data_IF_923126203888
#
_entry.id   IF_923126203888
#
_cell.length_a   1.000
_cell.length_b   1.000
_cell.length_c   1.000
_cell.angle_alpha   90.00
_cell.angle_beta   90.00
_cell.angle_gamma   90.00
#
_symmetry.space_group_name_H-M   'P 1'
#
loop_
_entity.id
_entity.type
_entity.pdbx_description
1 polymer ?
#
# COMPACT_ATOMS: atom_id res chain seq x y z
N UNK A 1 47.87 -38.41 -15.44
CA UNK A 1 47.03 -37.44 -16.51
C UNK A 1 45.44 -37.71 -15.90
N UNK A 2 44.58 -37.75 -14.65
CA UNK A 2 43.69 -37.79 -14.11
C UNK A 2 42.53 -36.54 -14.52
N UNK A 3 41.81 -36.92 -15.23
CA UNK A 3 40.26 -36.20 -15.78
C UNK A 3 39.49 -36.04 -14.42
N UNK A 4 39.28 -35.14 -13.63
CA UNK A 4 38.35 -35.15 -12.54
C UNK A 4 36.96 -34.58 -12.97
N UNK A 5 36.11 -34.92 -13.71
CA UNK A 5 34.89 -34.61 -14.46
C UNK A 5 33.62 -33.83 -12.75
N UNK A 6 34.37 -32.63 -12.60
CA UNK A 6 33.46 -32.23 -11.57
C UNK A 6 31.79 -32.03 -11.96
N UNK A 7 30.97 -32.73 -11.94
CA UNK A 7 30.13 -32.90 -11.02
C UNK A 7 29.14 -31.34 -10.90
N UNK A 8 28.57 -30.44 -11.55
CA UNK A 8 28.16 -29.75 -11.12
C UNK A 8 26.87 -29.82 -10.17
N UNK A 9 26.64 -30.21 -9.03
CA UNK A 9 25.43 -30.04 -8.27
C UNK A 9 24.87 -29.12 -8.29
N UNK A 10 23.57 -29.37 -9.23
CA UNK A 10 22.74 -27.82 -9.46
C UNK A 10 21.61 -27.99 -8.00
N UNK A 11 22.30 -27.17 -7.56
CA UNK A 11 21.44 -26.71 -6.13
C UNK A 11 19.90 -26.31 -6.83
N UNK A 12 19.21 -27.64 -6.31
CA UNK A 12 17.66 -27.46 -7.05
C UNK A 12 17.19 -26.57 -5.75
N UNK A 13 16.58 -25.53 -6.28
CA UNK A 13 15.99 -24.52 -5.22
C UNK A 13 14.95 -25.10 -4.65
N UNK A 14 14.43 -25.00 -3.58
CA UNK A 14 13.77 -26.03 -2.49
C UNK A 14 12.38 -25.22 -2.54
N UNK A 15 11.03 -25.72 -3.09
CA UNK A 15 10.13 -25.06 -3.46
C UNK A 15 9.59 -25.38 -2.31
N UNK A 16 8.69 -24.53 -1.49
CA UNK A 16 8.03 -24.57 -0.23
C UNK A 16 6.03 -24.49 -0.52
N UNK A 17 5.24 -25.36 -0.67
CA UNK A 17 4.20 -25.56 -0.73
C UNK A 17 3.18 -25.16 0.18
N UNK A 18 2.23 -24.29 0.06
CA UNK A 18 1.17 -23.51 0.66
C UNK A 18 0.01 -24.92 1.10
N UNK A 19 -0.02 -24.99 2.14
CA UNK A 19 -1.31 -26.31 2.45
C UNK A 19 -2.23 -25.63 3.25
N UNK A 20 -3.17 -25.88 2.59
CA UNK A 20 -4.53 -24.79 3.18
C UNK A 20 -5.13 -26.08 3.94
N UNK A 21 -5.13 -27.59 4.11
CA UNK A 21 -5.84 -28.45 4.10
C UNK A 21 -6.51 -28.18 5.72
N UNK A 22 -5.57 -27.53 6.53
CA UNK A 22 -6.24 -27.69 7.74
C UNK A 22 -6.57 -26.23 7.99
N UNK A 23 -7.03 -25.34 7.29
CA UNK A 23 -7.63 -23.67 7.45
C UNK A 23 -9.21 -24.11 7.01
N UNK A 24 -9.69 -23.42 7.95
CA UNK A 24 -11.35 -23.25 7.75
C UNK A 24 -11.30 -21.64 7.43
N UNK A 25 -12.86 -21.52 6.78
CA UNK A 25 -13.30 -20.08 6.04
C UNK A 25 -14.35 -19.65 7.59
N UNK A 26 -14.49 -18.74 8.22
CA UNK A 26 -15.23 -17.87 9.31
C UNK A 26 -16.37 -17.05 8.86
N UNK A 27 -17.19 -17.54 7.23
CA UNK A 27 -18.44 -16.87 6.89
C UNK A 27 -19.43 -17.36 7.84
N UNK A 28 -20.40 -16.32 8.02
CA UNK A 28 -21.54 -16.26 8.80
C UNK A 28 -22.70 -16.52 7.33
N UNK A 29 -22.19 -16.10 6.43
CA UNK A 29 -23.58 -16.24 5.43
C UNK A 29 -23.40 -17.38 4.72
N UNK A 30 -24.23 -18.09 4.55
CA UNK A 30 -24.05 -19.35 3.52
C UNK A 30 -24.75 -19.45 2.26
N UNK A 31 -25.16 -17.91 1.89
CA UNK A 31 -25.71 -18.15 0.20
C UNK A 31 -24.41 -18.36 -1.17
N UNK A 32 -23.16 -17.95 -0.25
CA UNK A 32 -22.33 -18.04 -1.55
C UNK A 32 -22.07 -19.07 -1.91
N UNK A 33 -21.62 -19.76 -2.86
CA UNK A 33 -21.10 -20.88 -3.59
C UNK A 33 -19.70 -20.41 -4.58
N UNK A 34 -18.38 -21.11 -4.46
CA UNK A 34 -17.42 -21.02 -5.30
C UNK A 34 -17.43 -22.07 -6.52
N UNK A 35 -17.40 -21.39 -7.74
CA UNK A 35 -17.55 -22.77 -8.57
C UNK A 35 -16.43 -23.08 -8.85
N UNK A 36 -15.35 -22.14 -9.36
CA UNK A 36 -13.63 -22.06 -9.99
C UNK A 36 -12.77 -20.42 -9.00
N UNK A 37 -11.51 -20.66 -8.68
CA UNK A 37 -10.92 -20.22 -9.12
C UNK A 37 -10.47 -20.16 -10.53
N UNK A 38 -9.70 -18.85 -11.24
CA UNK A 38 -9.05 -18.60 -11.72
C UNK A 38 -7.51 -17.54 -11.76
N UNK A 39 -6.87 -18.29 -12.35
CA UNK A 39 -5.56 -17.07 -12.23
C UNK A 39 -5.32 -16.63 -13.35
N UNK A 40 -5.69 -14.88 -13.26
CA UNK A 40 -5.52 -14.15 -14.18
C UNK A 40 -4.38 -12.99 -14.10
N UNK A 41 -3.38 -13.20 -13.40
CA UNK A 41 -2.41 -13.12 -12.93
C UNK A 41 -1.17 -12.86 -14.09
N UNK A 42 -0.59 -11.91 -14.97
CA UNK A 42 0.40 -11.64 -15.99
C UNK A 42 1.42 -13.06 -15.64
N UNK A 43 1.85 -13.83 -16.76
CA UNK A 43 2.56 -14.39 -16.61
C UNK A 43 2.60 -15.47 -15.72
N UNK A 44 2.05 -15.58 -14.81
CA UNK A 44 1.46 -16.25 -13.80
C UNK A 44 2.66 -16.79 -12.54
N UNK A 45 3.41 -15.66 -12.07
CA UNK A 45 4.86 -15.50 -11.72
C UNK A 45 4.98 -15.84 -10.45
N UNK A 46 5.61 -17.10 -9.40
CA UNK A 46 5.67 -17.51 -8.55
C UNK A 46 5.08 -16.30 -7.29
N UNK A 47 4.62 -17.02 -6.13
CA UNK A 47 3.58 -16.63 -5.41
C UNK A 47 4.46 -15.93 -4.71
N UNK A 48 5.68 -15.76 -4.46
CA UNK A 48 6.61 -15.69 -3.29
C UNK A 48 7.78 -16.27 -3.11
N UNK A 49 8.26 -15.78 -1.93
CA UNK A 49 9.38 -16.23 -1.44
C UNK A 49 9.57 -16.21 -0.09
N UNK A 50 9.67 -17.82 0.57
CA UNK A 50 10.02 -17.91 2.34
C UNK A 50 11.16 -18.56 2.60
N UNK A 51 12.12 -17.87 3.94
CA UNK A 51 13.14 -18.34 4.19
C UNK A 51 12.80 -19.39 5.30
N UNK A 52 13.89 -20.78 5.18
CA UNK A 52 13.47 -22.21 6.07
C UNK A 52 15.40 -22.11 6.67
N UNK A 53 14.74 -22.97 7.97
CA UNK A 53 15.95 -23.72 8.57
C UNK A 53 16.60 -22.56 9.17
N UNK A 54 17.88 -23.18 9.90
CA UNK A 54 18.42 -21.77 10.55
C UNK A 54 19.62 -21.40 9.87
N UNK A 55 19.16 -21.92 8.55
CA UNK A 55 20.13 -21.25 7.78
C UNK A 55 19.71 -19.91 6.86
N UNK A 56 18.22 -19.69 6.71
CA UNK A 56 17.59 -18.81 6.50
C UNK A 56 17.67 -18.91 4.47
N UNK A 57 17.56 -20.63 4.12
CA UNK A 57 17.65 -20.49 3.02
C UNK A 57 16.28 -20.15 2.16
N UNK A 58 16.44 -19.24 1.10
CA UNK A 58 15.12 -18.57 0.32
C UNK A 58 14.50 -20.13 -0.94
N UNK A 59 13.21 -20.26 -0.08
CA UNK A 59 12.70 -21.34 -1.06
C UNK A 59 11.55 -20.52 -1.60
N UNK A 60 11.09 -20.73 -3.18
CA UNK A 60 9.95 -20.07 -3.88
C UNK A 60 8.38 -20.79 -3.19
N UNK A 61 7.32 -19.59 -2.91
CA UNK A 61 6.18 -20.49 -2.69
C UNK A 61 5.47 -21.03 -3.78
N UNK A 62 4.65 -21.99 -4.06
CA UNK A 62 3.66 -22.45 -4.95
C UNK A 62 3.04 -23.38 -3.96
N UNK A 63 2.10 -23.48 -4.62
CA UNK A 63 1.13 -25.03 -4.51
C UNK A 63 1.44 -26.15 -5.35
N UNK A 64 0.97 -27.21 -4.82
CA UNK A 64 1.44 -28.29 -5.08
C UNK A 64 0.93 -29.14 -6.87
N UNK A 65 -0.51 -28.44 -6.68
CA UNK A 65 -1.47 -28.64 -7.89
C UNK A 65 -1.46 -27.23 -8.85
N UNK A 66 -0.78 -26.40 -8.56
CA UNK A 66 -0.99 -25.11 -9.03
C UNK A 66 -1.90 -24.21 -8.46
N UNK A 67 -2.01 -23.10 -8.60
CA UNK A 67 -2.72 -21.89 -7.88
C UNK A 67 -4.33 -21.98 -8.38
N UNK A 68 -4.58 -22.24 -9.17
CA UNK A 68 -6.18 -22.38 -9.42
C UNK A 68 -6.73 -23.75 -9.08
N UNK A 69 -6.31 -25.04 -9.31
CA UNK A 69 -6.99 -26.14 -8.27
C UNK A 69 -6.33 -26.34 -7.02
N UNK A 70 -5.86 -25.78 -6.46
CA UNK A 70 -5.48 -25.40 -4.89
C UNK A 70 -6.68 -24.84 -4.30
N UNK A 71 -6.58 -23.78 -4.71
CA UNK A 71 -7.85 -22.29 -4.20
C UNK A 71 -9.05 -22.62 -4.59
N UNK A 72 -9.26 -23.60 -5.91
CA UNK A 72 -10.56 -24.10 -6.01
C UNK A 72 -11.55 -25.05 -5.13
N UNK A 73 -10.21 -25.87 -5.29
CA UNK A 73 -10.63 -27.65 -4.42
C UNK A 73 -10.59 -26.96 -2.64
N UNK A 74 -10.00 -26.15 -2.13
CA UNK A 74 -10.28 -25.27 -1.35
C UNK A 74 -11.52 -24.79 -0.87
N UNK A 75 -11.77 -23.93 -1.51
CA UNK A 75 -13.25 -22.75 -1.66
C UNK A 75 -14.17 -23.65 -2.18
N UNK A 76 -14.43 -25.09 -2.73
CA UNK A 76 -15.21 -25.65 -3.05
C UNK A 76 -15.73 -26.54 -1.39
N UNK A 77 -14.57 -26.82 -0.69
CA UNK A 77 -14.94 -27.56 0.40
C UNK A 77 -15.63 -26.57 1.44
N UNK A 78 -15.07 -25.44 1.55
CA UNK A 78 -15.76 -24.51 2.49
C UNK A 78 -17.34 -23.77 2.14
N UNK A 79 -17.03 -23.21 0.31
CA UNK A 79 -18.37 -22.70 -0.03
C UNK A 79 -19.11 -23.43 -1.11
N UNK A 80 -19.53 -24.99 -0.50
CA UNK A 80 -19.93 -26.21 -1.96
C UNK A 80 -20.98 -25.32 -2.76
N UNK A 81 -21.14 -25.65 -3.76
CA UNK A 81 -22.48 -25.68 -4.41
C UNK A 81 -23.67 -26.09 -3.81
N UNK A 82 -25.01 -25.32 -3.27
CA UNK A 82 -26.07 -26.24 -2.86
C UNK A 82 -27.28 -25.49 -3.56
N UNK A 83 -28.48 -26.05 -3.25
CA UNK A 83 -29.61 -25.76 -3.87
C UNK A 83 -30.24 -24.50 -3.50
N UNK A 84 -29.64 -24.21 -2.36
CA UNK A 84 -29.67 -22.98 -1.67
C UNK A 84 -28.82 -21.91 -1.91
N UNK A 85 -28.09 -22.05 -2.53
CA UNK A 85 -26.47 -20.73 -2.59
C UNK A 85 -27.52 -20.16 -3.53
N UNK A 86 -27.09 -18.57 -2.91
CA UNK A 86 -28.20 -17.56 -3.38
C UNK A 86 -27.16 -16.96 -5.11
N UNK A 87 -26.05 -16.93 -4.41
CA UNK A 87 -25.15 -16.38 -5.54
C UNK A 87 -23.62 -17.43 -5.77
N UNK A 88 -23.70 -17.59 -7.32
CA UNK A 88 -22.54 -18.59 -7.35
C UNK A 88 -21.42 -17.97 -8.06
N UNK A 89 -20.40 -17.57 -7.62
CA UNK A 89 -19.03 -16.96 -7.94
C UNK A 89 -18.16 -17.96 -8.46
N UNK A 90 -17.27 -17.09 -9.42
CA UNK A 90 -15.75 -17.70 -9.82
C UNK A 90 -14.75 -16.24 -9.39
N UNK A 91 -13.56 -16.90 -8.59
CA UNK A 91 -13.19 -15.57 -8.24
C UNK A 91 -11.33 -16.02 -8.80
N UNK A 92 -11.81 -14.53 -10.07
CA UNK A 92 -10.18 -14.08 -10.72
C UNK A 92 -8.89 -13.65 -10.03
N UNK A 93 -8.23 -14.22 -9.29
CA UNK A 93 -6.79 -14.00 -9.09
C UNK A 93 -6.12 -12.52 -9.95
N UNK A 94 -6.25 -11.79 -9.64
CA UNK A 94 -5.07 -10.71 -10.26
C UNK A 94 -4.06 -10.52 -9.85
N UNK A 95 -3.57 -10.87 -8.38
CA UNK A 95 -2.64 -10.96 -7.48
C UNK A 95 -2.42 -11.67 -6.22
N UNK A 96 -1.54 -12.63 -6.09
CA UNK A 96 -1.24 -13.10 -4.90
C UNK A 96 0.25 -13.01 -4.99
N UNK A 97 0.52 -12.27 -3.50
CA UNK A 97 2.19 -12.64 -2.85
C UNK A 97 2.39 -12.70 -1.72
N UNK A 98 3.13 -13.53 -1.25
CA UNK A 98 3.56 -14.11 -0.39
C UNK A 98 4.81 -13.92 0.38
N UNK A 99 5.39 -13.28 1.10
CA UNK A 99 7.14 -13.18 1.57
C UNK A 99 6.94 -13.28 2.96
N UNK A 100 8.50 -13.58 3.44
CA UNK A 100 8.91 -13.42 4.49
C UNK A 100 9.62 -12.36 4.33
N UNK A 101 10.04 -11.12 5.80
CA UNK A 101 11.23 -10.68 6.02
C UNK A 101 11.75 -11.23 7.12
N UNK A 102 13.07 -10.89 7.41
CA UNK A 102 13.88 -11.96 8.69
C UNK A 102 14.03 -10.43 9.38
N UNK A 103 14.00 -10.07 10.71
CA UNK A 103 14.84 -9.18 11.34
C UNK A 103 15.00 -9.12 12.61
N UNK A 104 16.08 -9.61 13.18
CA UNK A 104 16.70 -9.38 14.27
C UNK A 104 16.36 -11.10 15.31
N UNK A 105 15.49 -11.31 16.49
CA UNK A 105 15.07 -12.63 16.53
C UNK A 105 13.17 -12.54 16.12
N UNK A 106 13.06 -12.17 15.13
CA UNK A 106 11.67 -12.11 14.81
C UNK A 106 11.61 -11.93 13.53
N UNK A 107 11.21 -12.77 12.84
CA UNK A 107 10.54 -13.33 11.29
C UNK A 107 9.12 -12.20 11.16
N UNK A 108 8.75 -11.82 9.99
CA UNK A 108 7.40 -10.76 9.30
C UNK A 108 7.12 -12.10 8.13
N UNK A 109 6.05 -12.64 8.37
CA UNK A 109 5.00 -13.40 7.51
C UNK A 109 3.85 -12.12 7.27
N UNK A 110 4.38 -11.65 5.44
CA UNK A 110 3.05 -10.91 5.11
C UNK A 110 2.37 -11.55 3.76
N UNK A 111 0.76 -11.41 3.40
CA UNK A 111 0.59 -12.02 2.55
C UNK A 111 -0.67 -10.97 2.08
N UNK A 112 -0.80 -10.47 0.39
CA UNK A 112 -1.36 -10.10 0.05
C UNK A 112 -2.08 -10.50 -1.00
N UNK A 113 -3.53 -10.02 -1.55
CA UNK A 113 -4.19 -10.93 -2.44
C UNK A 113 -5.11 -10.20 -2.96
N UNK A 114 -4.98 -9.75 -4.25
CA UNK A 114 -6.55 -8.86 -5.18
C UNK A 114 -7.17 -10.10 -6.09
N UNK A 115 -8.38 -9.93 -6.40
CA UNK A 115 -9.12 -10.63 -7.01
C UNK A 115 -9.85 -10.28 -7.53
N UNK A 116 -10.97 -10.23 -8.55
CA UNK A 116 -12.04 -9.99 -9.26
C UNK A 116 -12.70 -11.17 -8.83
N UNK A 117 -14.11 -10.59 -8.90
CA UNK A 117 -15.33 -11.56 -8.07
C UNK A 117 -16.47 -11.26 -9.36
N UNK A 118 -16.74 -12.50 -10.21
CA UNK A 118 -17.23 -12.44 -11.04
C UNK A 118 -18.75 -13.66 -10.45
N UNK A 119 -20.47 -12.99 -10.97
CA UNK A 119 -21.11 -13.93 -10.63
C UNK A 119 -21.57 -14.49 -11.59
N UNK A 120 -22.24 -15.98 -11.56
CA UNK A 120 -22.43 -16.87 -12.75
C UNK A 120 -23.86 -16.91 -12.86
N UNK A 121 -24.53 -15.95 -13.85
CA UNK A 121 -25.65 -16.21 -14.08
C UNK A 121 -25.80 -17.02 -15.26
N UNK A 122 -27.17 -17.37 -15.88
CA UNK A 122 -27.67 -17.70 -17.25
C UNK A 122 -27.24 -17.45 -18.32
N UNK A 123 -27.01 -15.78 -18.64
CA UNK A 123 -26.59 -15.12 -19.38
C UNK A 123 -25.23 -15.53 -19.68
N UNK A 124 -24.01 -16.09 -18.76
CA UNK A 124 -22.39 -15.84 -18.16
C UNK A 124 -21.80 -15.58 -16.92
N UNK A 125 -20.67 -15.18 -17.19
CA UNK A 125 -20.31 -14.33 -15.98
C UNK A 125 -20.26 -12.71 -15.82
N UNK A 126 -20.99 -12.25 -14.91
CA UNK A 126 -21.26 -11.08 -14.77
C UNK A 126 -19.64 -10.54 -13.69
N UNK A 127 -19.07 -9.13 -13.76
CA UNK A 127 -18.78 -8.51 -12.82
C UNK A 127 -19.46 -8.45 -11.71
N UNK A 128 -18.75 -8.36 -10.75
CA UNK A 128 -19.86 -8.35 -9.29
C UNK A 128 -18.67 -7.09 -8.83
N UNK A 129 -16.94 -7.01 -8.52
CA UNK A 129 -16.27 -5.98 -7.83
C UNK A 129 -14.75 -6.93 -7.65
N UNK A 130 -14.15 -5.97 -7.39
CA UNK A 130 -12.56 -6.17 -6.94
C UNK A 130 -12.68 -6.21 -5.40
N UNK A 131 -12.01 -7.20 -5.10
CA UNK A 131 -11.83 -7.65 -3.56
C UNK A 131 -10.04 -7.95 -3.02
N UNK A 132 -10.34 -7.71 -2.07
CA UNK A 132 -8.90 -8.03 -1.90
C UNK A 132 -8.39 -7.49 -0.03
N UNK A 133 -7.11 -8.02 0.21
CA UNK A 133 -6.78 -7.99 1.60
C UNK A 133 -5.19 -7.98 1.89
N UNK A 134 -4.58 -7.50 2.72
CA UNK A 134 -3.22 -8.21 3.48
C UNK A 134 -3.05 -8.06 4.72
N UNK A 135 -2.16 -9.38 5.40
CA UNK A 135 -2.50 -10.01 6.21
C UNK A 135 -0.51 -9.90 6.49
N UNK A 136 -0.53 -9.44 7.59
CA UNK A 136 0.96 -9.52 8.45
C UNK A 136 0.75 -10.06 10.08
N UNK A 137 1.68 -10.79 10.04
CA UNK A 137 2.04 -11.34 11.55
C UNK A 137 3.64 -11.34 11.77
N UNK A 138 4.64 -11.53 13.01
CA UNK A 138 5.47 -11.48 13.58
C UNK A 138 5.27 -12.62 14.19
N UNK A 139 7.02 -13.20 14.25
CA UNK A 139 7.34 -14.44 14.89
C UNK A 139 8.41 -14.71 15.18
N UNK A 140 9.26 -16.07 15.63
CA UNK A 140 10.01 -16.67 15.35
C UNK A 140 10.29 -17.63 14.64
N UNK A 141 9.31 -17.97 14.03
CA UNK A 141 9.24 -18.88 12.61
C UNK A 141 7.82 -18.40 12.34
N UNK A 142 7.63 -18.36 11.29
CA UNK A 142 6.40 -17.44 10.40
C UNK A 142 5.85 -17.87 9.12
N UNK A 143 6.51 -19.23 8.70
CA UNK A 143 6.48 -19.75 7.61
C UNK A 143 5.20 -20.28 7.41
N UNK A 144 4.79 -21.15 8.70
CA UNK A 144 3.80 -22.32 8.78
C UNK A 144 2.49 -21.06 8.89
N UNK A 145 2.26 -19.94 9.19
CA UNK A 145 1.56 -18.85 9.14
C UNK A 145 0.77 -18.44 8.17
N UNK A 146 1.67 -18.84 7.03
CA UNK A 146 0.65 -17.90 5.17
C UNK A 146 -0.39 -18.45 4.73
N UNK A 147 -0.54 -20.23 5.09
CA UNK A 147 -1.78 -20.72 4.99
C UNK A 147 -3.00 -19.85 5.79
N UNK A 148 -2.78 -19.24 7.09
CA UNK A 148 -4.04 -18.72 8.08
C UNK A 148 -3.78 -17.19 7.39
N UNK A 149 -3.06 -16.79 7.25
CA UNK A 149 -3.14 -15.62 6.14
C UNK A 149 -3.60 -15.30 5.09
N UNK A 150 -3.44 -15.94 4.27
CA UNK A 150 -4.46 -16.21 3.15
C UNK A 150 -5.67 -16.82 3.19
N UNK A 151 -5.94 -17.59 4.06
CA UNK A 151 -7.58 -17.93 4.68
C UNK A 151 -8.05 -16.58 5.01
N UNK A 152 -7.16 -15.97 6.22
CA UNK A 152 -7.89 -14.78 6.63
C UNK A 152 -8.17 -13.21 5.94
N UNK A 153 -7.41 -13.20 4.66
CA UNK A 153 -7.64 -12.20 3.27
C UNK A 153 -8.72 -13.00 2.86
N UNK A 154 -9.03 -14.28 2.97
CA UNK A 154 -10.56 -15.04 1.83
C UNK A 154 -11.41 -14.34 2.36
N UNK A 155 -11.36 -14.36 3.65
CA UNK A 155 -12.39 -14.13 4.53
C UNK A 155 -12.78 -12.51 4.38
N UNK A 156 -12.04 -11.65 4.68
CA UNK A 156 -12.37 -10.40 4.48
C UNK A 156 -12.26 -9.64 2.65
N UNK A 157 -12.31 -11.24 1.84
CA UNK A 157 -12.65 -10.51 0.63
C UNK A 157 -14.56 -11.36 0.34
N UNK A 158 -14.38 -11.83 1.32
CA UNK A 158 -15.78 -12.37 0.58
C UNK A 158 -16.61 -11.36 1.93
N UNK A 159 -16.29 -10.88 2.93
CA UNK A 159 -16.74 -9.82 3.47
C UNK A 159 -17.31 -8.78 3.31
N UNK A 160 -16.71 -8.26 2.03
CA UNK A 160 -16.57 -7.52 1.30
C UNK A 160 -17.89 -7.11 0.04
N UNK A 161 -18.46 -8.76 -0.22
CA UNK A 161 -19.42 -8.41 -0.78
C UNK A 161 -20.66 -8.24 -0.24
N UNK A 162 -21.42 -7.54 -0.57
CA UNK A 162 -22.72 -7.21 -0.46
C UNK A 162 -24.08 -7.02 -0.93
N UNK A 163 -24.89 -6.98 -0.73
CA UNK A 163 -26.39 -7.48 -1.12
C UNK A 163 -26.12 -6.15 -2.34
N UNK A 164 -25.86 -4.96 -2.18
CA UNK A 164 -25.59 -4.13 -3.41
C UNK A 164 -24.78 -4.56 -4.82
N UNK A 165 -23.84 -5.19 -4.02
CA UNK A 165 -22.99 -5.58 -5.32
C UNK A 165 -23.62 -6.54 -6.33
N UNK A 166 -24.63 -7.61 -5.80
CA UNK A 166 -25.31 -8.81 -6.71
C UNK A 166 -26.35 -7.80 -7.78
N UNK A 167 -27.04 -6.85 -6.89
CA UNK A 167 -27.89 -6.44 -8.17
C UNK A 167 -27.66 -5.53 -9.03
N UNK A 168 -26.32 -5.10 -9.06
CA UNK A 168 -25.33 -4.18 -10.11
C UNK A 168 -24.50 -5.16 -11.01
N UNK A 169 -23.93 -6.13 -10.48
CA UNK A 169 -23.56 -7.24 -11.42
C UNK A 169 -24.60 -7.68 -12.73
N UNK A 170 -25.69 -7.89 -12.38
CA UNK A 170 -26.84 -8.48 -13.23
C UNK A 170 -26.65 -7.25 -14.44
N UNK A 171 -26.80 -6.16 -14.32
CA UNK A 171 -26.29 -5.18 -15.23
C UNK A 171 -24.96 -5.43 -16.35
N UNK A 172 -23.86 -5.59 -15.44
CA UNK A 172 -22.92 -5.93 -15.89
C UNK A 172 -22.76 -6.54 -17.54
N UNK A 173 -21.81 -6.26 -18.40
CA UNK A 173 -21.97 -6.95 -19.57
C UNK A 173 -21.75 -8.40 -18.98
N UNK A 174 -22.11 -9.80 -19.56
CA UNK A 174 -21.68 -10.72 -19.68
C UNK A 174 -20.41 -11.36 -19.90
N UNK A 175 -19.87 -12.09 -19.15
CA UNK A 175 -18.44 -12.77 -19.99
C UNK A 175 -18.28 -13.80 -20.28
N UNK A 176 -17.16 -15.19 -20.97
CA UNK A 176 -17.04 -16.21 -20.84
C UNK A 176 -15.86 -16.61 -19.90
N UNK A 177 -16.12 -17.55 -19.25
CA UNK A 177 -15.06 -18.12 -18.49
C UNK A 177 -13.74 -18.12 -18.96
N UNK A 178 -13.26 -18.05 -20.27
CA UNK A 178 -11.69 -17.97 -20.59
C UNK A 178 -11.53 -16.25 -21.13
N UNK A 179 -12.70 -15.74 -20.78
CA UNK A 179 -12.10 -14.11 -20.87
C UNK A 179 -11.87 -13.37 -19.84
N UNK A 180 -12.37 -14.42 -18.75
CA UNK A 180 -11.99 -13.33 -16.93
C UNK A 180 -10.24 -13.16 -16.83
N UNK A 181 -9.79 -13.75 -17.12
CA UNK A 181 -7.84 -13.70 -16.98
C UNK A 181 -7.51 -12.38 -17.65
N UNK A 182 -8.06 -12.40 -19.06
CA UNK A 182 -8.04 -10.87 -19.59
C UNK A 182 -8.58 -9.78 -19.44
N UNK A 183 -10.29 -9.84 -19.03
CA UNK A 183 -10.79 -9.00 -18.82
C UNK A 183 -10.57 -8.03 -17.86
N UNK A 184 -10.87 -7.05 -18.13
CA UNK A 184 -10.22 -5.48 -17.49
C UNK A 184 -11.53 -5.12 -16.76
N UNK A 185 -12.06 -5.27 -15.79
CA UNK A 185 -13.41 -5.14 -15.60
C UNK A 185 -13.42 -3.35 -15.61
N UNK A 186 -14.07 -2.47 -15.83
CA UNK A 186 -14.35 -1.10 -16.28
C UNK A 186 -14.73 -0.70 -14.92
N UNK A 187 -13.92 -1.43 -13.96
CA UNK A 187 -13.85 -1.02 -12.10
C UNK A 187 -14.67 0.47 -12.15
N UNK A 188 -15.80 0.53 -11.35
CA UNK A 188 -16.64 1.57 -11.01
C UNK A 188 -15.91 3.05 -10.12
N UNK A 189 -14.38 2.56 -10.25
CA UNK A 189 -13.51 3.80 -10.79
C UNK A 189 -13.35 4.67 -11.50
N UNK A 190 -13.76 4.22 -12.62
CA UNK A 190 -13.83 4.51 -14.31
C UNK A 190 -15.45 4.74 -14.23
N UNK A 191 -16.23 4.12 -13.38
CA UNK A 191 -17.39 3.79 -13.56
C UNK A 191 -18.61 5.19 -13.29
N UNK A 192 -18.76 5.80 -14.52
CA UNK A 192 -20.12 6.77 -14.26
C UNK A 192 -19.07 7.71 -13.81
N UNK A 193 -19.13 9.01 -14.53
CA UNK A 193 -18.92 10.47 -14.59
C UNK A 193 -18.99 11.11 -13.08
N UNK A 194 -19.23 10.44 -12.12
CA UNK A 194 -18.96 11.02 -10.90
C UNK A 194 -17.98 10.00 -10.10
N UNK A 195 -16.67 10.63 -10.18
CA UNK A 195 -15.42 9.94 -9.72
C UNK A 195 -16.09 10.01 -7.67
N UNK A 196 -14.99 8.93 -7.26
CA UNK A 196 -15.27 8.95 -5.57
C UNK A 196 -15.59 10.03 -4.97
N UNK A 197 -16.36 10.02 -4.41
CA UNK A 197 -16.78 11.22 -3.54
C UNK A 197 -15.90 12.08 -2.79
N UNK A 198 -14.83 11.08 -1.95
CA UNK A 198 -13.40 11.66 -0.60
C UNK A 198 -12.40 12.26 -2.17
N UNK A 199 -12.22 11.92 -3.41
CA UNK A 199 -11.63 12.00 -4.49
C UNK A 199 -12.15 13.86 -4.65
N UNK A 200 -13.00 14.13 -4.21
CA UNK A 200 -13.83 15.61 -4.94
C UNK A 200 -14.03 16.69 -3.92
N UNK A 201 -14.37 16.28 -2.33
CA UNK A 201 -14.59 16.77 -1.73
C UNK A 201 -13.50 16.63 -0.43
N UNK A 202 -13.40 17.60 0.68
CA UNK A 202 -12.86 17.49 1.98
C UNK A 202 -13.54 16.21 2.71
N UNK A 203 -12.67 15.41 3.19
CA UNK A 203 -13.20 14.09 4.14
C UNK A 203 -14.06 14.81 5.09
N UNK A 204 -15.42 14.60 5.09
CA UNK A 204 -16.40 14.62 6.28
C UNK A 204 -15.32 14.01 7.58
N UNK A 205 -15.67 15.00 8.71
CA UNK A 205 -15.86 15.11 10.05
C UNK A 205 -16.41 13.37 10.50
N UNK A 206 -15.95 12.23 10.47
CA UNK A 206 -16.88 11.28 11.57
C UNK A 206 -15.82 10.49 11.84
N UNK A 207 -16.46 9.28 12.10
CA UNK A 207 -15.91 7.52 11.94
C UNK A 207 -16.48 6.90 10.42
N UNK A 208 -15.43 6.10 10.45
CA UNK A 208 -15.74 4.98 8.88
C UNK A 208 -15.41 3.52 9.33
N UNK A 209 -16.80 2.85 9.76
CA UNK A 209 -16.49 1.59 10.13
C UNK A 209 -16.32 0.91 8.55
N UNK A 210 -16.27 1.21 7.44
CA UNK A 210 -15.94 0.19 5.95
C UNK A 210 -15.32 0.91 5.08
N UNK A 211 -14.58 0.93 4.15
CA UNK A 211 -14.19 1.16 2.86
C UNK A 211 -15.10 2.49 2.05
N UNK A 212 -16.37 1.84 2.04
CA UNK A 212 -17.47 2.61 1.37
C UNK A 212 -17.69 4.05 1.67
N UNK A 213 -17.90 3.60 3.08
CA UNK A 213 -18.43 4.69 3.66
C UNK A 213 -17.47 5.87 3.61
N UNK A 214 -16.22 5.40 3.63
CA UNK A 214 -15.12 6.59 2.83
C UNK A 214 -14.93 7.30 1.73
N UNK A 215 -14.89 6.22 0.59
CA UNK A 215 -15.10 6.21 -0.64
C UNK A 215 -16.26 7.39 -1.23
N UNK A 216 -17.48 7.14 -0.14
CA UNK A 216 -18.53 7.96 -0.60
C UNK A 216 -18.50 9.73 0.10
N UNK A 217 -17.57 9.39 1.12
CA UNK A 217 -17.13 10.53 2.29
C UNK A 217 -18.63 10.92 2.99
N UNK A 218 -19.60 9.29 3.31
CA UNK A 218 -20.27 9.29 4.36
C UNK A 218 -20.32 8.64 5.68
N UNK A 219 -19.31 9.07 6.73
CA UNK A 219 -18.86 8.70 8.15
C UNK A 219 -20.01 8.43 9.15
N UNK A 220 -19.83 7.87 9.69
CA UNK A 220 -20.67 8.45 10.71
C UNK A 220 -20.80 9.49 11.63
N UNK A 221 -21.41 10.34 12.16
CA UNK A 221 -21.39 11.45 12.80
C UNK A 221 -21.75 11.60 14.13
N UNK A 222 -22.27 10.33 14.75
CA UNK A 222 -23.54 10.56 15.91
C UNK A 222 -22.37 11.04 17.22
N UNK A 223 -20.79 10.73 16.60
CA UNK A 223 -19.86 10.55 17.89
C UNK A 223 -19.27 12.27 17.63
N UNK A 224 -18.45 12.98 18.69
CA UNK A 224 -17.32 14.32 17.98
C UNK A 224 -16.43 13.41 18.47
N UNK A 225 -15.25 13.41 17.62
CA UNK A 225 -14.20 13.32 17.56
C UNK A 225 -13.15 14.16 17.60
N UNK A 226 -12.01 14.25 18.51
CA UNK A 226 -10.74 13.90 18.45
C UNK A 226 -9.65 13.41 17.96
N UNK A 227 -8.47 14.59 17.60
CA UNK A 227 -7.28 13.66 17.31
C UNK A 227 -6.07 13.54 18.39
N UNK A 228 -5.73 12.83 19.35
CA UNK A 228 -4.74 12.92 19.86
C UNK A 228 -3.67 12.16 19.22
N UNK A 229 -2.49 12.98 19.14
CA UNK A 229 -1.03 12.21 18.96
C UNK A 229 -0.24 11.49 19.42
N UNK A 230 0.30 10.32 19.56
CA UNK A 230 1.35 9.56 19.78
C UNK A 230 2.44 9.91 19.85
N UNK A 231 3.21 10.65 20.71
CA UNK A 231 4.62 10.85 20.64
C UNK A 231 5.25 9.47 20.68
N UNK A 232 6.35 9.29 20.02
CA UNK A 232 7.67 7.83 20.16
C UNK A 232 8.02 8.11 20.49
N UNK A 233 8.64 6.85 21.32
CA UNK A 233 9.86 7.10 22.28
C UNK A 233 10.76 6.81 21.48
N UNK A 234 12.01 7.61 20.89
CA UNK A 234 12.63 7.34 19.80
C UNK A 234 14.44 7.05 20.90
N UNK A 235 14.92 6.32 20.34
CA UNK A 235 15.81 5.59 21.20
C UNK A 235 17.43 6.94 20.81
N UNK A 236 17.05 7.49 19.65
CA UNK A 236 18.63 8.21 18.98
C UNK A 236 17.90 9.56 17.93
N UNK A 237 19.09 10.80 18.51
CA UNK A 237 18.55 12.24 17.46
C UNK A 237 18.63 11.50 15.55
N UNK A 238 19.06 10.54 15.71
CA UNK A 238 18.80 10.26 14.11
C UNK A 238 17.44 9.64 13.63
N UNK A 239 17.03 8.43 14.46
CA UNK A 239 15.50 8.29 14.42
C UNK A 239 14.20 9.17 14.52
N UNK A 240 14.86 10.04 15.50
CA UNK A 240 13.58 11.34 15.77
C UNK A 240 13.93 12.23 14.49
N UNK A 241 15.19 12.46 13.80
CA UNK A 241 14.53 13.45 12.44
C UNK A 241 14.28 12.58 11.34
N UNK A 242 14.10 11.48 11.57
CA UNK A 242 13.65 10.25 10.23
C UNK A 242 12.03 10.01 10.63
N UNK A 243 11.94 10.45 11.80
CA UNK A 243 10.14 10.35 11.98
C UNK A 243 9.35 11.69 12.35
N UNK A 244 10.52 12.88 12.00
CA UNK A 244 9.74 14.35 12.28
C UNK A 244 8.43 14.11 11.27
N UNK A 245 7.44 14.86 11.51
CA UNK A 245 6.34 15.25 10.70
C UNK A 245 5.46 13.65 10.71
N UNK A 246 6.03 12.57 11.01
CA UNK A 246 4.89 11.58 10.79
C UNK A 246 4.34 11.26 12.27
N UNK A 247 3.13 11.07 12.20
CA UNK A 247 2.28 11.28 13.15
C UNK A 247 1.84 10.09 13.48
N UNK A 248 1.57 9.32 14.46
CA UNK A 248 0.53 8.00 14.87
C UNK A 248 -0.39 8.87 15.58
N UNK A 249 -2.13 8.86 15.15
CA UNK A 249 -2.69 9.07 16.02
C UNK A 249 -3.78 8.23 16.78
N UNK A 250 -4.43 8.64 17.60
CA UNK A 250 -5.89 7.97 18.10
C UNK A 250 -7.11 8.77 17.65
N UNK A 251 -8.19 8.65 17.43
CA UNK A 251 -9.27 9.10 17.76
C UNK A 251 -10.12 9.07 19.54
N UNK A 252 -9.90 10.36 19.84
CA UNK A 252 -11.18 10.05 20.63
C UNK A 252 -12.43 10.60 20.75
N UNK A 253 -13.14 9.79 21.78
CA UNK A 253 -14.62 10.12 21.37
C UNK A 253 -14.84 11.37 22.80
N UNK A 254 -15.12 12.37 21.73
CA UNK A 254 -15.62 13.52 22.84
C UNK A 254 -17.24 13.02 23.51
N UNK A 255 -17.68 12.36 24.35
CA UNK A 255 -18.75 12.78 25.03
C UNK A 255 -18.54 12.32 25.98
N UNK A 256 -19.21 13.61 26.89
CA UNK A 256 -18.98 14.11 28.19
C UNK A 256 -18.79 13.68 29.34
N UNK A 257 -19.14 12.48 29.32
CA UNK A 257 -19.50 11.69 30.69
C UNK A 257 -18.33 10.06 30.45
N UNK A 258 -17.54 9.57 29.36
CA UNK A 258 -16.53 8.28 29.32
C UNK A 258 -15.21 8.64 28.17
N UNK A 259 -14.76 8.31 28.27
CA UNK A 259 -13.71 8.18 27.29
C UNK A 259 -14.24 6.68 26.64
N UNK A 260 -14.80 6.08 25.93
CA UNK A 260 -15.38 5.08 25.29
C UNK A 260 -13.96 4.87 24.52
N UNK A 261 -13.71 3.57 24.25
CA UNK A 261 -12.72 3.29 23.77
C UNK A 261 -13.25 2.81 22.18
N UNK A 262 -12.63 3.22 21.71
CA UNK A 262 -12.83 3.11 19.83
C UNK A 262 -13.23 1.75 19.34
N UNK A 263 -13.78 1.39 19.16
CA UNK A 263 -14.50 0.45 18.48
C UNK A 263 -13.58 -0.17 17.60
N UNK A 264 -13.47 -1.48 18.13
CA UNK A 264 -12.45 -2.38 17.73
C UNK A 264 -12.57 -2.63 16.06
N UNK A 265 -13.82 -2.47 16.05
CA UNK A 265 -14.07 -2.32 14.15
C UNK A 265 -13.96 -1.41 13.00
N UNK A 266 -13.16 -0.27 14.00
CA UNK A 266 -12.87 1.24 12.87
C UNK A 266 -12.26 1.37 11.75
N UNK A 267 -12.56 1.37 10.69
CA UNK A 267 -11.60 1.36 9.44
C UNK A 267 -11.02 2.51 9.41
N UNK A 268 -11.48 3.65 9.92
CA UNK A 268 -10.60 4.78 10.01
C UNK A 268 -11.98 6.18 10.53
N UNK A 269 -11.02 7.20 10.90
CA UNK A 269 -12.00 8.08 10.65
C UNK A 269 -11.83 9.86 10.24
N UNK A 270 -12.45 10.44 10.57
CA UNK A 270 -11.43 12.10 9.96
C UNK A 270 -12.10 13.18 10.81
N UNK A 271 -11.19 13.92 11.23
CA UNK A 271 -11.47 15.13 11.43
C UNK A 271 -12.03 16.61 10.81
N UNK A 272 -12.54 16.05 9.87
CA UNK A 272 -13.00 17.16 8.45
C UNK A 272 -12.03 17.69 7.71
N UNK A 273 -10.75 17.72 8.01
CA UNK A 273 -9.53 18.22 7.45
C UNK A 273 -8.75 17.20 6.89
N UNK A 274 -8.54 15.81 6.99
CA UNK A 274 -7.52 15.13 7.72
C UNK A 274 -8.10 13.54 7.71
N UNK A 275 -8.30 12.51 6.64
CA UNK A 275 -8.46 10.88 6.89
C UNK A 275 -7.32 10.15 7.47
N UNK A 276 -7.75 9.52 8.63
CA UNK A 276 -6.83 8.75 8.98
C UNK A 276 -7.58 6.76 8.68
N UNK A 277 -6.79 6.34 8.33
CA UNK A 277 -6.63 4.91 8.12
C UNK A 277 -5.97 4.28 8.97
N UNK A 278 -6.62 3.07 9.78
CA UNK A 278 -6.56 1.88 10.52
C UNK A 278 -5.31 1.27 9.93
N UNK A 279 -4.08 0.67 10.47
CA UNK A 279 -3.07 0.15 9.71
C UNK A 279 -2.87 -0.77 10.92
N UNK A 280 -2.88 -1.94 11.15
CA UNK A 280 -2.51 -3.00 12.02
C UNK A 280 -3.68 -2.45 13.62
N UNK A 281 -2.33 -2.19 14.33
CA UNK A 281 -2.60 -1.29 15.93
C UNK A 281 -3.25 -0.06 15.81
N UNK A 282 -2.55 0.35 14.56
CA UNK A 282 -2.88 2.41 14.42
C UNK A 282 -3.02 2.85 13.70
N UNK A 283 -3.75 4.40 14.01
CA UNK A 283 -3.78 5.36 13.24
C UNK A 283 -3.14 6.11 12.68
N UNK A 284 -3.28 6.34 11.28
CA UNK A 284 -1.86 7.15 10.70
C UNK A 284 -2.80 7.58 9.49
N UNK A 285 -2.08 9.06 9.68
CA UNK A 285 -3.12 10.66 8.16
C UNK A 285 -2.98 10.22 7.36
N UNK A 286 -3.91 10.15 6.45
CA UNK A 286 -3.63 9.31 4.93
C UNK A 286 -3.56 10.80 4.37
N UNK A 287 -2.83 11.05 3.70
CA UNK A 287 -2.13 11.82 2.53
C UNK A 287 -2.73 11.12 0.93
N UNK A 288 -3.51 12.52 0.42
CA UNK A 288 -4.49 12.38 -1.00
C UNK A 288 -2.99 12.97 -1.67
N UNK A 289 -2.68 11.75 -2.76
CA UNK A 289 -1.48 11.97 -4.33
C UNK A 289 -2.74 11.79 -5.20
N UNK A 290 -2.97 13.17 -6.18
CA UNK A 290 -3.77 12.87 -6.96
C UNK A 290 -4.89 11.56 -6.91
N UNK A 291 -5.17 10.34 -7.09
CA UNK A 291 -6.64 9.70 -7.44
C UNK A 291 -5.86 8.85 -6.21
N UNK A 292 -4.94 9.27 -5.34
CA UNK A 292 -4.52 7.92 -4.31
C UNK A 292 -4.34 8.43 -3.30
N UNK A 293 -4.40 7.60 -1.98
CA UNK A 293 -4.35 7.81 -1.05
C UNK A 293 -2.86 7.23 0.13
N UNK A 294 -1.86 7.71 0.59
CA UNK A 294 -0.94 7.25 1.18
C UNK A 294 -0.44 7.83 2.30
N UNK A 295 0.18 6.70 3.32
CA UNK A 295 0.58 7.25 4.36
C UNK A 295 1.99 6.97 4.95
N UNK A 296 2.40 7.24 5.41
CA UNK A 296 3.86 6.81 6.41
C UNK A 296 4.22 6.31 7.65
N UNK A 297 4.12 4.78 7.62
CA UNK A 297 4.57 4.17 8.72
C UNK A 297 5.89 2.84 8.71
N UNK A 298 5.79 2.53 10.20
CA UNK A 298 7.49 1.86 9.96
C UNK A 298 7.37 0.76 9.10
N UNK A 299 8.60 0.70 8.19
CA UNK A 299 9.15 -0.63 7.64
C UNK A 299 9.23 -1.39 8.26
N UNK A 300 8.89 -2.89 7.10
CA UNK A 300 8.70 -4.33 7.92
C UNK A 300 10.36 -4.42 7.97
N UNK A 301 10.59 -5.62 9.02
CA UNK A 301 12.06 -5.93 9.35
C UNK A 301 12.60 -6.17 7.91
N UNK A 302 14.29 -5.44 8.38
CA UNK A 302 15.11 -5.29 6.79
C UNK A 302 15.20 -6.78 6.62
N UNK A 303 14.87 -7.81 5.64
CA UNK A 303 15.34 -9.13 5.30
C UNK A 303 16.81 -9.62 4.94
N UNK A 304 17.71 -7.64 4.38
CA UNK A 304 18.88 -8.18 3.99
C UNK A 304 19.64 -8.27 4.99
N UNK A 305 19.16 -6.86 6.28
CA UNK A 305 20.30 -6.86 7.03
C UNK A 305 20.26 -8.18 8.07
N UNK A 306 19.09 -8.54 8.04
CA UNK A 306 19.07 -9.80 8.93
C UNK A 306 19.52 -11.10 8.31
N UNK A 307 19.55 -11.53 7.02
CA UNK A 307 20.25 -12.65 6.57
C UNK A 307 21.86 -12.73 6.36
N UNK A 308 22.10 -11.11 5.98
CA UNK A 308 23.72 -10.62 6.40
C UNK A 308 23.94 -10.89 7.80
N UNK A 309 23.17 -10.83 8.93
CA UNK A 309 23.35 -10.65 10.70
C UNK A 309 23.89 -12.78 10.57
N UNK A 310 22.65 -13.12 10.21
CA UNK A 310 22.20 -14.81 10.91
C UNK A 310 23.96 -15.29 9.55
N UNK A 311 23.98 -14.76 8.23
CA UNK A 311 25.45 -15.69 7.56
C UNK A 311 26.74 -15.56 8.92
N UNK A 312 26.54 -13.70 9.22
CA UNK A 312 28.08 -13.73 9.93
C UNK A 312 28.15 -14.36 11.18
N UNK A 313 26.76 -14.41 12.25
CA UNK A 313 26.58 -15.18 12.59
C UNK A 313 27.17 -16.27 12.96
N UNK A 314 26.62 -17.40 11.97
CA UNK A 314 26.82 -18.81 11.70
C UNK A 314 28.71 -19.01 11.21
N UNK A 315 29.14 -17.79 10.49
CA UNK A 315 30.64 -17.86 10.35
C UNK A 315 31.75 -17.33 11.79
N UNK A 316 31.04 -16.90 12.25
CA UNK A 316 31.64 -16.31 13.69
C UNK A 316 31.45 -17.58 14.73
N UNK A 317 30.02 -18.28 14.69
CA UNK A 317 29.92 -18.99 15.81
C UNK A 317 30.59 -20.41 15.25
N UNK A 318 30.88 -20.91 13.71
CA UNK A 318 32.04 -21.70 13.60
C UNK A 318 33.75 -21.34 13.92
N UNK A 319 33.69 -20.02 14.14
CA UNK A 319 35.42 -19.95 14.58
C UNK A 319 35.21 -19.62 16.28
N UNK A 320 34.20 -19.14 16.84
CA UNK A 320 34.59 -18.29 18.18
C UNK A 320 33.51 -18.98 18.54
N UNK A 321 32.62 -19.65 18.68
CA UNK A 321 31.62 -20.35 19.51
C UNK A 321 30.57 -19.11 19.62
N UNK A 322 29.90 -18.81 20.47
CA UNK A 322 28.95 -18.87 21.59
C UNK A 322 29.20 -17.34 21.61
N UNK A 323 30.48 -17.05 21.75
CA UNK A 323 30.71 -15.54 21.94
C UNK A 323 30.84 -14.60 20.39
N UNK A 324 31.07 -15.63 19.38
CA UNK A 324 31.55 -15.21 18.23
C UNK A 324 30.17 -14.64 17.32
N UNK A 325 29.07 -15.43 17.81
CA UNK A 325 27.80 -15.63 17.86
C UNK A 325 26.93 -13.99 18.43
N UNK A 326 27.60 -14.13 19.09
CA UNK A 326 27.53 -12.62 20.17
C UNK A 326 27.76 -11.07 19.69
N UNK A 327 28.76 -11.59 19.01
CA UNK A 327 29.68 -9.87 18.87
C UNK A 327 29.59 -10.05 17.29
N UNK A 328 28.34 -10.37 16.45
CA UNK A 328 28.01 -10.30 15.35
C UNK A 328 27.61 -9.25 14.88
N UNK A 329 28.52 -8.66 13.91
CA UNK A 329 27.75 -6.76 13.34
C UNK A 329 27.78 -7.41 11.98
N UNK A 330 26.68 -6.59 11.60
CA UNK A 330 26.98 -6.90 9.94
C UNK A 330 27.43 -5.52 9.41
N UNK A 331 27.61 -5.12 8.25
CA UNK A 331 28.13 -3.83 7.76
C UNK A 331 26.76 -3.83 6.84
N UNK A 332 26.20 -4.26 6.57
CA UNK A 332 24.70 -4.06 6.09
C UNK A 332 23.98 -3.00 7.09
N UNK A 333 23.21 -2.08 6.87
CA UNK A 333 22.38 -1.26 7.34
C UNK A 333 21.09 -1.88 7.71
N UNK A 334 20.94 -1.74 9.14
CA UNK A 334 19.43 -1.68 9.31
C UNK A 334 18.06 -1.30 8.90
N UNK A 335 17.82 -1.29 7.99
CA UNK A 335 16.37 -0.49 7.68
C UNK A 335 14.99 -0.40 8.12
N UNK A 336 14.77 -1.34 9.58
CA UNK A 336 13.45 -2.11 10.09
C UNK A 336 13.38 -0.70 10.82
N UNK A 337 11.62 -0.62 10.89
CA UNK A 337 11.12 0.01 11.30
C UNK A 337 11.51 1.84 10.90
N UNK A 338 12.26 1.82 9.68
CA UNK A 338 12.63 3.38 9.11
C UNK A 338 11.33 3.87 8.64
N UNK A 339 10.96 4.77 8.62
CA UNK A 339 9.36 5.48 8.13
C UNK A 339 9.53 4.90 6.55
N UNK A 340 8.95 4.28 5.80
CA UNK A 340 8.28 4.20 4.28
C UNK A 340 7.11 4.54 3.95
N UNK A 341 6.63 4.05 2.96
CA UNK A 341 5.47 4.81 2.62
C UNK A 341 4.30 3.51 2.86
N UNK A 342 3.17 3.69 2.69
CA UNK A 342 1.97 2.71 2.38
C UNK A 342 0.90 3.59 1.38
N UNK A 343 0.48 2.83 0.36
CA UNK A 343 -0.80 2.64 -0.22
C UNK A 343 -1.90 2.20 0.42
N UNK A 344 -3.10 3.13 0.50
CA UNK A 344 -4.55 2.34 -0.13
C UNK A 344 -5.16 2.54 -1.03
N UNK A 345 -5.47 1.09 -1.35
CA UNK A 345 -5.99 0.38 -2.58
C UNK A 345 -7.76 0.70 -2.85
N UNK A 346 -8.10 1.63 -3.74
CA UNK A 346 -9.19 2.76 -3.30
C UNK A 346 -10.14 1.61 -4.12
N UNK A 347 -10.26 0.84 -4.50
CA UNK A 347 -10.92 -0.82 -5.28
C UNK A 347 -11.25 -1.81 -4.22
N UNK A 348 -10.23 -2.13 -3.14
CA UNK A 348 -10.40 -2.89 -2.13
C UNK A 348 -10.00 -2.88 -0.95
N UNK A 349 -9.66 -1.40 -0.69
CA UNK A 349 -9.35 -0.95 0.66
C UNK A 349 -8.02 -1.69 1.39
N UNK A 350 -7.12 -2.47 0.73
CA UNK A 350 -6.04 -2.90 1.15
C UNK A 350 -4.83 -1.96 1.04
N UNK A 351 -4.45 -2.40 2.03
CA UNK A 351 -2.78 -1.62 3.03
C UNK A 351 -1.86 -2.18 2.52
N UNK A 352 -0.70 -1.63 1.96
CA UNK A 352 0.69 -2.22 1.59
C UNK A 352 1.51 -1.13 1.14
N UNK A 353 2.83 -1.61 1.02
CA UNK A 353 3.81 -0.96 0.32
C UNK A 353 3.63 -0.28 -0.38
N UNK A 354 3.86 1.56 -0.38
CA UNK A 354 3.59 1.98 -1.48
C UNK A 354 5.14 2.36 -2.49
N UNK A 355 4.91 2.06 -4.14
CA UNK A 355 3.81 2.07 -4.57
C UNK A 355 3.56 0.68 -4.89
N UNK A 356 4.17 -0.45 -4.16
CA UNK A 356 3.80 -1.46 -4.32
C UNK A 356 4.97 -2.35 -4.62
N UNK A 357 5.52 -3.91 -3.66
CA UNK A 357 6.64 -4.66 -3.90
C UNK A 357 6.49 -5.26 -5.65
N UNK A 358 5.79 -4.81 -6.39
CA UNK A 358 5.77 -5.43 -7.52
C UNK A 358 6.86 -4.31 -8.36
N UNK A 359 6.47 -3.01 -8.27
CA UNK A 359 6.61 -2.07 -9.38
C UNK A 359 8.67 -2.19 -8.90
N UNK A 360 9.17 -2.63 -8.37
CA UNK A 360 10.66 -2.57 -7.76
C UNK A 360 11.51 -3.12 -9.31
N UNK A 361 10.60 -3.66 -10.01
CA UNK A 361 11.68 -3.77 -11.61
C UNK A 361 11.82 -2.05 -12.18
N UNK A 362 11.56 -0.66 -11.83
CA UNK A 362 12.06 0.44 -12.52
C UNK A 362 11.39 1.32 -12.32
N UNK A 363 12.13 2.31 -12.55
CA UNK A 363 13.28 3.33 -12.48
C UNK A 363 13.87 3.60 -11.06
N UNK A 364 15.39 3.24 -10.76
CA UNK A 364 15.84 3.77 -9.52
C UNK A 364 15.38 5.25 -9.10
N UNK A 365 15.17 6.38 -10.08
CA UNK A 365 14.92 7.64 -9.54
C UNK A 365 13.41 7.75 -10.08
N UNK A 366 12.30 8.66 -8.70
CA UNK A 366 10.87 8.79 -9.12
C UNK A 366 11.12 10.37 -9.08
N UNK A 367 10.54 11.44 -10.21
CA UNK A 367 10.61 12.83 -10.12
C UNK A 367 9.35 13.51 -9.94
N UNK A 368 9.92 14.21 -9.05
CA UNK A 368 9.04 15.18 -8.42
C UNK A 368 9.67 17.07 -8.75
N UNK A 369 8.31 17.55 -9.49
CA UNK A 369 8.12 18.88 -10.42
C UNK A 369 7.51 19.79 -9.60
N UNK A 370 8.17 20.28 -8.91
CA UNK A 370 7.51 21.52 -7.81
C UNK A 370 7.54 22.61 -8.47
N UNK A 371 6.40 23.25 -9.08
CA UNK A 371 5.99 24.24 -9.87
C UNK A 371 5.18 25.71 -9.09
N UNK A 372 5.40 26.83 -9.88
CA UNK A 372 4.18 27.61 -9.26
C UNK A 372 3.84 28.14 -10.51
N UNK A 373 2.31 28.68 -10.47
CA UNK A 373 1.66 29.23 -11.56
C UNK A 373 1.81 30.36 -11.55
N UNK A 374 1.56 31.29 -13.28
CA UNK A 374 2.13 32.89 -13.04
C UNK A 374 1.35 33.49 -11.84
N UNK A 375 1.00 34.43 -11.16
CA UNK A 375 0.18 34.97 -10.76
C UNK A 375 -0.17 35.94 -11.32
N UNK A 376 -1.35 36.79 -11.55
CA UNK A 376 -2.27 37.60 -12.05
C UNK A 376 -1.79 38.54 -10.83
N UNK A 377 -0.58 39.35 -10.79
CA UNK A 377 -0.34 40.52 -9.87
C UNK A 377 -1.20 41.60 -10.25
N UNK A 378 -2.06 42.83 -9.35
CA UNK A 378 -2.39 43.88 -9.76
C UNK A 378 -1.36 44.81 -9.86
N UNK A 379 -1.59 45.51 -11.29
CA UNK A 379 -0.45 46.58 -11.24
C UNK A 379 0.23 47.31 -9.94
N UNK A 380 1.14 46.99 -9.40
CA UNK A 380 1.78 47.77 -8.46
C UNK A 380 2.55 47.26 -7.96
N UNK A 381 2.19 46.14 -7.51
CA UNK A 381 3.14 44.79 -6.43
C UNK A 381 4.29 44.84 -6.99
N UNK A 382 5.13 44.79 -5.85
CA UNK A 382 6.84 44.85 -6.25
C UNK A 382 7.05 43.37 -6.73
N UNK A 383 8.17 42.60 -6.99
CA UNK A 383 8.33 41.72 -7.50
C UNK A 383 7.84 40.65 -6.50
N UNK A 384 7.38 39.56 -6.58
CA UNK A 384 7.36 38.54 -5.65
C UNK A 384 8.79 37.76 -5.40
N UNK A 385 9.13 37.93 -4.54
CA UNK A 385 10.45 37.01 -4.28
C UNK A 385 10.24 35.75 -4.80
N UNK A 386 11.30 34.94 -5.15
CA UNK A 386 11.14 33.64 -5.19
C UNK A 386 11.78 32.77 -3.96
N UNK A 387 10.65 31.79 -3.39
CA UNK A 387 10.83 31.24 -2.60
C UNK A 387 11.82 29.81 -2.81
N UNK A 388 12.57 29.42 -1.80
CA UNK A 388 13.40 28.43 -1.92
C UNK A 388 12.96 27.37 -1.18
N UNK A 389 13.26 26.24 -2.36
CA UNK A 389 12.61 25.06 -1.78
C UNK A 389 13.90 24.43 -1.49
N UNK A 390 13.40 23.26 -0.21
CA UNK A 390 14.66 22.74 0.33
C UNK A 390 14.40 21.05 0.22
N UNK A 391 14.91 20.20 -0.56
CA UNK A 391 14.44 19.08 -0.30
C UNK A 391 15.14 17.97 0.81
N UNK A 392 15.17 17.37 1.45
CA UNK A 392 15.79 16.79 2.95
C UNK A 392 16.93 17.60 3.11
N UNK A 393 16.48 18.75 3.27
CA UNK A 393 17.80 19.92 4.49
C UNK A 393 18.74 19.99 3.22
N UNK A 394 18.23 19.99 1.74
CA UNK A 394 19.71 20.69 0.79
C UNK A 394 18.71 21.46 0.07
N UNK A 395 18.81 22.82 0.16
CA UNK A 395 18.38 23.45 -1.16
C UNK A 395 18.01 23.05 -2.51
N UNK A 396 17.09 23.00 -2.78
CA UNK A 396 16.46 22.12 -4.74
C UNK A 396 16.82 23.41 -5.21
N UNK A 397 16.48 24.72 -5.22
CA UNK A 397 16.79 25.51 -6.04
C UNK A 397 15.65 27.03 -5.74
N UNK A 398 15.16 27.95 -6.38
CA UNK A 398 14.53 29.23 -6.01
C UNK A 398 13.45 28.82 -7.03
N UNK A 399 12.15 28.94 -6.07
CA UNK A 399 11.01 28.84 -7.13
C UNK A 399 10.25 30.15 -7.31
N UNK A 400 10.20 30.99 -8.49
CA UNK A 400 9.66 32.16 -8.73
C UNK A 400 8.05 31.68 -9.46
N UNK A 401 7.39 32.88 -9.65
CA UNK A 401 6.01 32.60 -10.20
C UNK A 401 6.26 32.10 -11.99
N UNK A 402 5.44 31.15 -12.38
CA UNK A 402 6.24 31.06 -13.72
C UNK A 402 7.14 29.63 -13.79
N UNK A 403 7.32 29.49 -12.86
CA UNK A 403 8.70 28.15 -12.71
C UNK A 403 8.36 27.12 -12.46
N UNK A 404 9.21 26.01 -12.42
CA UNK A 404 9.08 24.66 -11.96
C UNK A 404 10.52 24.05 -11.66
N UNK A 405 10.91 23.66 -10.85
CA UNK A 405 11.81 23.04 -10.42
C UNK A 405 11.72 21.13 -10.68
N UNK A 406 12.82 20.89 -11.15
CA UNK A 406 12.76 18.96 -11.08
C UNK A 406 13.88 18.52 -9.77
N UNK A 407 12.69 17.82 -8.74
CA UNK A 407 13.70 17.47 -7.81
C UNK A 407 13.87 15.60 -8.34
N UNK A 408 14.89 15.37 -8.42
CA UNK A 408 15.31 13.79 -8.50
C UNK A 408 15.13 13.10 -6.66
N UNK A 409 14.52 11.97 -6.79
CA UNK A 409 14.42 11.44 -5.98
C UNK A 409 14.81 9.66 -5.96
N UNK A 410 15.65 8.85 -5.64
CA UNK A 410 16.36 8.04 -5.76
C UNK A 410 15.86 6.76 -4.80
N UNK A 411 15.67 7.24 -3.69
CA UNK A 411 15.36 6.70 -2.78
C UNK A 411 13.54 6.33 -2.88
N UNK A 412 13.46 5.13 -3.44
CA UNK A 412 12.23 4.70 -3.81
C UNK A 412 12.03 4.07 -2.22
N UNK A 413 10.17 4.65 -2.66
CA UNK A 413 9.69 3.99 -1.18
C UNK A 413 9.72 4.43 -0.23
N UNK A 414 10.98 5.48 -0.34
CA UNK A 414 10.79 6.62 1.20
C UNK A 414 10.33 8.05 1.05
N UNK A 415 9.52 8.23 1.70
CA UNK A 415 9.36 9.85 2.00
C UNK A 415 10.35 10.73 1.26
N UNK A 416 9.91 11.77 0.67
CA UNK A 416 10.74 13.02 0.44
C UNK A 416 10.19 14.52 1.27
N UNK A 417 10.70 14.76 2.06
CA UNK A 417 10.07 16.15 2.54
C UNK A 417 10.78 17.28 1.75
N UNK A 418 9.89 17.76 1.66
CA UNK A 418 10.01 18.97 0.68
C UNK A 418 9.46 20.32 2.02
N UNK A 419 10.67 21.37 1.93
CA UNK A 419 10.12 22.43 3.07
C UNK A 419 10.17 23.83 1.84
N UNK A 420 9.58 25.28 2.31
CA UNK A 420 9.55 26.06 2.12
C UNK A 420 10.18 26.83 3.09
N UNK A 421 11.13 27.70 2.49
CA UNK A 421 12.67 28.92 3.22
C UNK A 421 12.00 30.53 2.95
N UNK A 422 11.61 31.07 3.58
CA UNK A 422 11.89 32.72 2.91
C UNK A 422 10.47 33.27 3.25
N UNK A 423 9.48 32.86 3.82
CA UNK A 423 7.87 32.62 3.93
C UNK A 423 7.41 32.52 5.10
N UNK A 424 6.90 33.40 5.64
CA UNK A 424 6.36 32.83 7.13
C UNK A 424 5.23 32.33 7.19
N UNK A 425 5.14 30.70 6.61
CA UNK A 425 4.01 30.30 6.50
C UNK A 425 4.18 29.07 7.48
N UNK A 426 2.88 29.04 8.20
CA UNK A 426 2.73 28.00 9.00
C UNK A 426 2.99 26.33 8.61
N UNK A 427 2.99 25.92 7.55
CA UNK A 427 3.33 24.26 6.98
C UNK A 427 4.20 24.53 5.85
N UNK A 428 5.30 25.25 6.23
CA UNK A 428 6.48 25.15 4.96
C UNK A 428 6.78 23.99 4.61
N UNK A 429 6.44 22.82 5.39
CA UNK A 429 7.15 21.34 5.29
C UNK A 429 6.21 20.42 4.63
N UNK A 430 6.29 19.92 3.52
CA UNK A 430 5.71 18.86 3.45
C UNK A 430 6.18 17.31 3.29
N UNK A 431 5.55 16.17 3.83
CA UNK A 431 6.11 14.85 3.80
C UNK A 431 5.61 14.45 2.56
N UNK A 432 6.16 14.32 1.49
CA UNK A 432 5.42 13.13 0.06
C UNK A 432 5.93 11.80 -0.19
N UNK A 433 5.17 11.38 -0.67
CA UNK A 433 5.78 9.96 -1.27
C UNK A 433 6.02 9.91 -2.89
N UNK A 434 7.00 10.40 -3.66
CA UNK A 434 7.02 10.04 -4.90
C UNK A 434 6.81 8.70 -5.73
N UNK A 435 5.90 8.82 -6.53
CA UNK A 435 5.37 7.87 -7.46
C UNK A 435 6.84 7.41 -8.65
N UNK A 436 7.66 6.55 -8.36
CA UNK A 436 8.24 5.73 -9.52
C UNK A 436 7.92 5.64 -10.96
N UNK A 437 6.25 4.94 -10.99
CA UNK A 437 5.75 4.76 -12.37
C UNK A 437 5.00 5.96 -13.18
N UNK A 438 5.44 6.97 -12.64
CA UNK A 438 4.68 8.15 -13.50
C UNK A 438 5.27 9.51 -12.47
N UNK A 439 5.37 10.62 -13.20
CA UNK A 439 5.93 11.95 -12.96
C UNK A 439 4.91 12.24 -12.08
N UNK A 440 5.63 12.98 -10.89
CA UNK A 440 4.59 13.79 -9.56
C UNK A 440 5.18 15.12 -9.87
N UNK A 441 3.64 15.71 -9.81
CA UNK A 441 3.04 17.19 -9.87
C UNK A 441 2.87 17.48 -8.35
N UNK A 442 3.62 18.49 -8.02
CA UNK A 442 2.94 19.52 -6.79
C UNK A 442 2.98 21.12 -6.75
N UNK A 443 1.60 21.79 -7.03
CA UNK A 443 2.22 23.09 -7.38
C UNK A 443 1.83 23.76 -5.83
N UNK A 444 2.83 25.16 -6.34
CA UNK A 444 3.13 25.78 -4.44
C UNK A 444 2.02 26.83 -5.07
N UNK A 445 0.67 27.42 -3.94
CA UNK A 445 -0.07 28.31 -4.16
C UNK A 445 0.12 29.29 -3.10
N UNK A 446 1.37 29.92 -3.43
CA UNK A 446 2.14 30.88 -2.13
C UNK A 446 0.67 32.03 -1.95
N UNK A 447 -0.76 31.90 -2.56
CA UNK A 447 -1.41 32.76 -1.76
C UNK A 447 -1.90 32.21 -0.42
N UNK A 448 -2.07 30.39 0.08
CA UNK A 448 -2.49 29.88 0.89
C UNK A 448 -1.35 29.50 1.09
N UNK A 449 -1.39 30.50 3.10
CA UNK A 449 0.19 30.30 3.76
C UNK A 449 -0.81 28.80 4.47
N UNK A 450 -1.52 28.93 4.60
CA UNK A 450 -2.28 27.53 5.60
C UNK A 450 -2.38 25.92 5.30
N UNK A 451 -1.97 25.65 3.50
CA UNK A 451 -1.87 24.67 2.74
C UNK A 451 -1.38 25.29 1.24
N UNK A 452 0.13 25.95 1.62
CA UNK A 452 0.46 26.14 0.16
C UNK A 452 1.03 25.11 -1.00
N UNK A 453 0.57 23.73 -0.34
CA UNK A 453 0.92 22.44 -1.59
C UNK A 453 -0.04 22.00 -1.64
N UNK A 454 -0.41 21.90 -3.27
CA UNK A 454 -1.19 20.86 -3.68
C UNK A 454 -0.68 19.90 -4.90
N UNK A 455 -0.75 18.86 -4.39
CA UNK A 455 -0.76 17.72 -5.57
C UNK A 455 -1.90 17.80 -6.74
N UNK A 456 -1.24 18.05 -7.64
CA UNK A 456 -2.26 17.56 -9.15
C UNK A 456 -1.93 16.50 -9.77
N UNK A 457 -3.13 16.01 -10.33
CA UNK A 457 -3.10 14.78 -11.28
C UNK A 457 -1.91 14.69 -12.26
N UNK A 458 -1.28 13.68 -12.65
CA UNK A 458 -0.40 13.72 -14.11
C UNK A 458 -0.74 14.44 -15.05
N UNK A 459 -1.77 14.70 -15.41
CA UNK A 459 -2.37 14.72 -16.77
C UNK A 459 -2.37 16.29 -16.63
N UNK A 460 -2.87 16.73 -15.60
CA UNK A 460 -3.09 18.65 -14.92
C UNK A 460 -1.57 18.94 -14.65
N UNK A 461 -0.90 18.05 -14.00
CA UNK A 461 1.15 18.79 -14.01
C UNK A 461 1.34 18.73 -15.57
N UNK A 462 1.35 17.84 -16.38
CA UNK A 462 1.98 18.13 -17.45
C UNK A 462 1.56 18.94 -18.29
N UNK A 463 0.36 19.57 -18.37
CA UNK A 463 -0.54 20.29 -18.94
C UNK A 463 0.11 21.83 -18.38
N UNK A 464 0.25 21.91 -17.44
CA UNK A 464 0.81 23.26 -16.67
C UNK A 464 2.26 23.36 -16.85
N UNK A 465 2.73 22.65 -16.86
CA UNK A 465 4.43 22.91 -17.42
C UNK A 465 4.58 23.04 -18.82
N UNK A 466 3.77 22.08 -19.35
CA UNK A 466 3.41 22.79 -21.08
C UNK A 466 3.18 24.34 -21.31
N UNK A 467 1.88 24.73 -20.30
CA UNK A 467 1.90 26.02 -20.40
C UNK A 467 2.88 27.14 -20.37
N UNK A 468 3.77 26.43 -18.75
CA UNK A 468 5.19 27.38 -18.22
C UNK A 468 6.06 27.24 -19.33
N UNK A 469 6.14 26.72 -19.96
CA UNK A 469 7.47 26.75 -21.40
C UNK A 469 7.02 27.45 -22.10
N UNK A 470 5.73 27.38 -22.74
CA UNK A 470 5.01 28.50 -23.69
C UNK A 470 5.37 29.56 -23.24
N UNK A 471 4.94 30.22 -22.24
CA UNK A 471 4.82 31.33 -21.88
C UNK A 471 6.41 31.62 -21.73
N UNK A 472 7.14 30.88 -20.98
CA UNK A 472 8.91 31.40 -21.13
C UNK A 472 9.17 31.72 -22.03
N UNK A 473 8.86 30.47 -23.68
CA UNK A 473 9.75 30.93 -24.91
C UNK A 473 8.65 31.78 -25.45
N UNK A 474 7.91 32.80 -25.23
CA UNK A 474 7.08 34.13 -25.49
C UNK A 474 7.55 35.10 -25.27
N UNK A 475 8.45 35.34 -23.95
CA UNK A 475 8.57 36.03 -23.24
C UNK A 475 10.62 36.15 -23.18
N UNK A 476 10.73 35.13 -24.16
CA UNK A 476 11.98 35.49 -24.86
C UNK A 476 12.08 36.08 -26.25
#
# INVERSE_FOLDING_TARGET
>A
MLLLAGASLAARAQTYYLDLTYQTLTLSDNTLAVEKVVDGRAGQPPIGIVYRGLGGKSAAVGFRQGLETALTSFLQVQLPLRPTSGHTIVLCVRSLHIGETMGGNKQQATADLRADVYEHLPTGYHFVRSVGGYASAYGNETTGRHAGHLVQILNDCFRQLSAGSWAEAARQPARTLAQLPTDVPVSLAAGGKRGLAILRAAPRRGLYFRLDQFLNNQPDTASTIEVDTIRRRLQSPLAAAQWQQVARVRPLASNTVLHRAVPADLWGFSDGQQAFVRYEKQFYPLTRQGNAFTFVGEAPVDALYVAALAQKQQRNGMLFGVTGVVMARTTVPDHTAEPIAYGLDLHTGAIGPYPGLRTILRPDTAYVYVYQRPQSQPAGAGKAGGVVVVAEGREAGVLGPGQYLEIPCARFGKPLRLCLTGLPLANSCLLVVPNSSQLNYLRLDAANPRQPWQWVSAAQGAADLDELDRQAKASR
#
